data_IF_872660793614
#
_entry.id   IF_872660793614
#
_cell.length_a   1.000
_cell.length_b   1.000
_cell.length_c   1.000
_cell.angle_alpha   90.00
_cell.angle_beta   90.00
_cell.angle_gamma   90.00
#
_symmetry.space_group_name_H-M   'P 1'
#
loop_
_entity.id
_entity.type
_entity.pdbx_description
1 polymer ?
#
# COMPACT_ATOMS: atom_id res chain seq x y z
N UNK A 1 -51.17 52.56 16.49
CA UNK A 1 -51.85 50.89 16.95
C UNK A 1 -51.53 50.64 18.16
N UNK A 2 -50.90 51.03 19.11
CA UNK A 2 -50.64 50.54 20.54
C UNK A 2 -52.31 50.88 20.98
N UNK A 3 -52.62 52.27 20.78
CA UNK A 3 -53.72 53.04 21.51
C UNK A 3 -55.18 52.33 21.26
N UNK A 4 -55.15 51.62 20.29
CA UNK A 4 -56.50 50.99 20.03
C UNK A 4 -56.82 49.67 20.16
N UNK A 5 -55.45 49.19 20.88
CA UNK A 5 -55.54 47.46 21.27
C UNK A 5 -55.75 47.50 22.89
N UNK A 6 -55.60 48.32 23.44
CA UNK A 6 -56.37 48.76 25.21
C UNK A 6 -57.23 50.29 25.02
N UNK A 7 -58.15 49.60 24.98
CA UNK A 7 -59.41 50.78 24.97
C UNK A 7 -59.37 51.90 26.33
N UNK A 8 -60.17 52.96 25.92
CA UNK A 8 -59.81 54.53 26.60
C UNK A 8 -60.83 53.53 28.03
N UNK A 9 -59.55 53.01 28.61
CA UNK A 9 -59.73 52.65 30.05
C UNK A 9 -58.19 52.60 30.97
N UNK A 10 -57.75 53.39 31.83
CA UNK A 10 -56.92 53.38 32.97
C UNK A 10 -55.98 52.86 32.72
N UNK A 11 -54.40 52.83 31.85
CA UNK A 11 -53.63 52.64 31.51
C UNK A 11 -52.42 53.15 33.12
N UNK A 12 -52.53 52.45 33.21
CA UNK A 12 -51.29 52.74 35.27
C UNK A 12 -50.15 53.76 34.32
N UNK A 13 -49.61 54.56 35.69
CA UNK A 13 -48.57 55.02 34.86
C UNK A 13 -47.29 54.18 34.75
N UNK A 14 -47.60 53.31 34.95
CA UNK A 14 -46.66 51.79 34.74
C UNK A 14 -46.41 51.38 33.59
N UNK A 15 -47.67 51.03 32.85
CA UNK A 15 -47.81 50.57 31.66
C UNK A 15 -47.80 51.60 30.39
N UNK A 16 -47.89 52.96 30.62
CA UNK A 16 -47.28 53.65 29.62
C UNK A 16 -45.77 53.87 30.21
N UNK A 17 -45.26 53.93 31.09
CA UNK A 17 -43.72 53.96 31.07
C UNK A 17 -43.23 52.50 30.14
N UNK A 18 -43.57 51.35 30.76
CA UNK A 18 -42.90 50.30 29.92
C UNK A 18 -43.89 50.03 28.22
N UNK A 19 -44.52 50.59 27.90
CA UNK A 19 -44.93 51.11 26.12
C UNK A 19 -43.83 51.78 25.85
N UNK A 20 -43.65 53.16 26.51
CA UNK A 20 -42.69 53.90 26.01
C UNK A 20 -41.21 53.21 26.53
N UNK A 21 -40.93 52.37 27.53
CA UNK A 21 -39.44 51.62 27.64
C UNK A 21 -39.23 51.09 26.44
N UNK A 22 -40.40 50.02 26.43
CA UNK A 22 -39.86 48.82 25.02
C UNK A 22 -39.56 49.76 23.41
N UNK A 23 -40.70 50.70 23.24
CA UNK A 23 -40.34 51.76 21.93
C UNK A 23 -39.53 52.41 21.98
N UNK A 24 -38.75 52.80 23.04
CA UNK A 24 -37.56 53.36 23.15
C UNK A 24 -36.14 52.46 23.09
N UNK A 25 -36.40 51.32 24.06
CA UNK A 25 -35.12 49.77 23.81
C UNK A 25 -35.56 49.66 22.73
N UNK A 26 -36.26 49.30 21.62
CA UNK A 26 -36.28 48.81 20.70
C UNK A 26 -35.76 49.89 19.52
N UNK A 27 -36.05 51.24 19.91
CA UNK A 27 -35.25 52.00 18.76
C UNK A 27 -33.76 51.88 19.01
N UNK A 28 -33.00 51.19 20.74
CA UNK A 28 -31.79 51.74 20.79
C UNK A 28 -31.22 50.37 20.46
N UNK A 29 -31.61 49.24 20.33
CA UNK A 29 -31.16 47.89 20.30
C UNK A 29 -30.77 47.36 18.84
N UNK A 30 -31.66 48.26 17.86
CA UNK A 30 -31.22 47.86 16.61
C UNK A 30 -30.57 49.04 15.99
N UNK A 31 -29.52 49.20 16.97
CA UNK A 31 -28.28 49.94 16.48
C UNK A 31 -27.64 48.86 15.52
N UNK A 32 -27.45 49.05 14.06
CA UNK A 32 -27.17 48.36 13.11
C UNK A 32 -25.70 47.58 13.30
N UNK A 33 -25.93 46.31 13.66
CA UNK A 33 -25.44 45.13 13.86
C UNK A 33 -24.88 44.76 12.08
N UNK A 34 -24.15 44.35 11.72
CA UNK A 34 -23.15 44.21 10.56
C UNK A 34 -23.68 43.36 9.32
N UNK A 35 -25.03 42.59 9.43
CA UNK A 35 -25.33 41.28 9.17
C UNK A 35 -24.94 41.86 7.44
N UNK A 36 -24.32 40.52 6.63
CA UNK A 36 -24.55 41.04 5.50
C UNK A 36 -26.35 40.67 4.96
N UNK A 37 -27.26 41.19 4.23
CA UNK A 37 -28.17 41.29 3.69
C UNK A 37 -28.04 40.88 1.98
N UNK A 38 -28.98 39.92 1.90
CA UNK A 38 -29.04 39.71 0.23
C UNK A 38 -30.25 40.79 -0.37
N UNK A 39 -29.75 40.96 -1.65
CA UNK A 39 -30.74 41.92 -2.37
C UNK A 39 -32.10 40.58 -2.85
N UNK A 40 -32.95 41.53 -2.40
CA UNK A 40 -34.29 41.06 -2.76
C UNK A 40 -34.80 41.50 -4.23
N UNK A 41 -34.98 40.78 -4.65
CA UNK A 41 -35.60 40.50 -6.32
C UNK A 41 -37.18 39.93 -6.48
N UNK A 42 -37.88 40.77 -7.42
CA UNK A 42 -39.04 40.35 -8.17
C UNK A 42 -39.10 39.73 -8.91
N UNK A 43 -39.77 38.83 -9.35
CA UNK A 43 -39.92 38.17 -11.03
C UNK A 43 -41.56 37.71 -11.19
N UNK A 44 -42.11 38.60 -12.30
CA UNK A 44 -43.26 38.26 -12.74
C UNK A 44 -43.61 36.67 -14.10
N UNK A 45 -44.67 36.12 -13.25
CA UNK A 45 -44.82 34.96 -13.80
C UNK A 45 -46.10 35.17 -14.98
N UNK A 46 -46.40 35.55 -15.89
CA UNK A 46 -47.54 36.29 -16.70
C UNK A 46 -47.94 34.92 -17.96
N UNK A 47 -49.41 34.68 -17.94
CA UNK A 47 -49.68 33.60 -18.99
C UNK A 47 -51.06 34.20 -19.33
N UNK A 48 -51.05 33.58 -21.06
CA UNK A 48 -52.28 33.71 -21.28
C UNK A 48 -52.70 32.64 -22.56
N UNK A 49 -53.64 32.81 -22.86
CA UNK A 49 -53.79 31.38 -24.08
C UNK A 49 -53.93 32.21 -25.80
N UNK A 50 -53.15 31.46 -26.46
CA UNK A 50 -53.45 32.80 -28.04
C UNK A 50 -54.82 32.15 -28.55
N UNK A 51 -54.92 32.81 -29.68
CA UNK A 51 -55.53 32.26 -30.60
C UNK A 51 -56.18 31.07 -30.84
N UNK A 52 -54.87 30.18 -30.31
CA UNK A 52 -55.27 28.53 -30.44
C UNK A 52 -55.47 27.92 -29.23
N UNK A 53 -55.72 28.37 -28.27
CA UNK A 53 -56.07 28.04 -27.03
C UNK A 53 -54.89 27.33 -26.93
N UNK A 54 -53.58 27.48 -27.32
CA UNK A 54 -52.17 27.19 -26.63
C UNK A 54 -52.12 28.26 -25.67
N UNK A 55 -51.28 27.94 -24.29
CA UNK A 55 -50.34 28.77 -23.12
C UNK A 55 -49.36 28.76 -23.47
N UNK A 56 -49.51 30.53 -23.52
CA UNK A 56 -48.16 31.12 -23.47
C UNK A 56 -47.67 31.87 -22.49
N UNK A 57 -46.67 32.00 -22.46
CA UNK A 57 -45.71 32.85 -21.12
C UNK A 57 -45.18 33.82 -21.61
N UNK A 58 -45.14 35.08 -20.91
CA UNK A 58 -44.36 36.53 -20.75
C UNK A 58 -43.26 36.39 -21.00
N UNK A 59 -42.01 36.66 -21.43
CA UNK A 59 -41.09 36.59 -21.50
C UNK A 59 -40.05 37.54 -22.00
N UNK A 60 -38.69 37.84 -21.14
CA UNK A 60 -38.04 38.99 -21.76
C UNK A 60 -36.57 38.93 -22.22
N UNK A 61 -36.30 39.41 -23.46
CA UNK A 61 -34.48 39.21 -24.24
C UNK A 61 -34.15 40.05 -22.59
N UNK A 62 -32.93 39.50 -22.43
CA UNK A 62 -32.55 40.57 -21.43
C UNK A 62 -31.31 41.24 -22.14
N UNK A 63 -31.42 43.00 -21.76
CA UNK A 63 -30.46 43.85 -22.73
C UNK A 63 -29.35 43.94 -21.90
N UNK A 64 -28.67 43.62 -20.86
CA UNK A 64 -27.61 43.38 -19.94
C UNK A 64 -26.65 42.67 -19.40
N UNK A 65 -25.96 42.91 -19.25
CA UNK A 65 -25.18 41.22 -17.96
C UNK A 65 -25.54 41.17 -16.73
N UNK A 66 -25.57 40.26 -15.97
CA UNK A 66 -25.11 38.87 -16.41
C UNK A 66 -26.23 38.35 -17.52
N UNK A 67 -26.11 37.93 -18.37
CA UNK A 67 -27.05 36.43 -19.01
C UNK A 67 -28.00 37.27 -20.34
N UNK A 68 -26.76 38.61 -20.91
CA UNK A 68 -27.59 39.28 -22.26
C UNK A 68 -27.41 38.30 -23.06
N UNK A 69 -29.27 38.79 -23.84
CA UNK A 69 -29.64 37.87 -24.70
C UNK A 69 -30.29 36.69 -24.06
N UNK A 70 -30.25 36.37 -23.43
CA UNK A 70 -31.17 34.82 -22.40
C UNK A 70 -32.30 35.52 -22.43
N UNK A 71 -33.44 34.78 -22.56
CA UNK A 71 -34.95 34.53 -22.14
C UNK A 71 -34.81 34.65 -20.47
N UNK A 72 -35.61 35.58 -19.63
CA UNK A 72 -35.98 35.67 -18.51
C UNK A 72 -37.22 36.07 -18.06
N UNK A 73 -37.68 35.90 -17.27
CA UNK A 73 -39.13 36.12 -16.55
C UNK A 73 -38.99 37.81 -16.33
N UNK A 74 -39.98 38.68 -16.67
CA UNK A 74 -39.98 39.74 -16.51
C UNK A 74 -39.75 40.54 -14.40
N UNK A 75 -38.72 41.08 -14.28
CA UNK A 75 -38.43 41.43 -12.97
C UNK A 75 -37.36 41.97 -12.79
N UNK A 76 -37.52 42.88 -11.26
CA UNK A 76 -36.15 43.67 -10.90
C UNK A 76 -35.99 43.77 -9.42
N UNK A 77 -35.14 44.82 -8.72
CA UNK A 77 -35.04 45.15 -7.81
C UNK A 77 -36.11 45.59 -6.85
N UNK A 78 -36.41 44.78 -5.60
CA UNK A 78 -37.67 45.77 -4.47
C UNK A 78 -36.78 47.01 -3.93
N UNK A 79 -37.27 48.23 -4.20
CA UNK A 79 -36.78 49.24 -3.77
C UNK A 79 -36.99 49.45 -2.57
N UNK A 80 -36.01 50.03 -1.41
CA UNK A 80 -36.21 50.55 -0.14
C UNK A 80 -37.93 50.86 0.01
N UNK A 81 -37.96 49.99 0.94
CA UNK A 81 -39.51 50.53 2.03
C UNK A 81 -40.66 50.14 0.38
N UNK A 82 -40.41 49.80 -0.29
CA UNK A 82 -41.28 49.15 -1.31
C UNK A 82 -42.28 48.06 -1.07
N UNK A 83 -43.43 47.58 -1.21
CA UNK A 83 -43.72 46.18 -0.59
C UNK A 83 -43.92 45.31 -2.39
N UNK A 84 -42.96 44.02 -2.31
CA UNK A 84 -42.60 43.24 -3.09
C UNK A 84 -44.06 43.05 -4.20
N UNK A 85 -45.09 43.30 -3.75
CA UNK A 85 -46.22 42.90 -4.65
C UNK A 85 -46.21 44.28 -5.32
N UNK A 86 -45.73 45.32 -5.30
CA UNK A 86 -45.79 46.67 -5.98
C UNK A 86 -45.14 46.23 -7.13
N UNK A 87 -43.57 46.24 -6.27
CA UNK A 87 -42.76 45.80 -6.96
C UNK A 87 -42.71 45.20 -8.58
N UNK A 88 -43.62 43.81 -7.93
CA UNK A 88 -43.13 43.35 -9.66
C UNK A 88 -44.68 43.70 -10.32
N UNK A 89 -45.34 44.14 -10.21
CA UNK A 89 -46.70 44.95 -10.85
C UNK A 89 -45.64 46.40 -11.33
N UNK A 90 -44.80 47.21 -10.66
CA UNK A 90 -44.01 48.13 -11.77
C UNK A 90 -43.13 47.58 -12.45
N UNK A 91 -42.42 46.57 -11.96
CA UNK A 91 -41.34 45.99 -12.78
C UNK A 91 -41.82 45.51 -14.00
N UNK A 92 -43.08 44.87 -14.11
CA UNK A 92 -44.12 44.85 -15.26
C UNK A 92 -44.29 45.94 -16.34
N UNK A 93 -44.76 46.76 -15.69
CA UNK A 93 -45.26 47.94 -16.52
C UNK A 93 -44.12 48.34 -16.70
N UNK A 94 -42.87 48.62 -16.20
CA UNK A 94 -41.49 49.27 -16.88
C UNK A 94 -40.90 48.32 -18.21
N UNK A 95 -40.72 46.85 -17.52
CA UNK A 95 -40.54 45.97 -19.12
C UNK A 95 -40.77 45.54 -20.20
N UNK A 96 -42.28 45.92 -20.34
CA UNK A 96 -43.12 45.62 -20.90
C UNK A 96 -44.48 46.05 -21.32
N UNK A 97 -44.57 46.91 -20.89
CA UNK A 97 -45.79 48.23 -20.82
C UNK A 97 -47.30 47.65 -20.55
N UNK A 98 -47.12 46.41 -20.00
CA UNK A 98 -48.32 45.71 -19.88
C UNK A 98 -48.74 45.74 -18.03
N UNK A 99 -49.89 46.13 -18.21
CA UNK A 99 -50.70 46.41 -16.49
C UNK A 99 -50.87 45.31 -15.90
N UNK A 100 -51.01 45.24 -14.57
CA UNK A 100 -50.94 43.83 -13.85
C UNK A 100 -51.89 44.26 -12.92
N UNK A 101 -52.54 42.51 -12.25
CA UNK A 101 -53.36 43.20 -11.02
C UNK A 101 -52.76 41.64 -10.36
N UNK A 102 -53.20 41.81 -9.23
CA UNK A 102 -53.75 39.79 -8.23
C UNK A 102 -52.06 39.41 -8.08
N UNK A 103 -50.90 40.23 -8.09
CA UNK A 103 -50.10 39.15 -7.59
C UNK A 103 -50.10 38.12 -6.05
N UNK A 104 -49.71 37.19 -7.23
CA UNK A 104 -50.22 35.75 -6.01
C UNK A 104 -48.47 34.96 -5.63
N UNK A 105 -47.84 35.08 -4.64
CA UNK A 105 -46.76 34.41 -4.96
C UNK A 105 -46.11 32.72 -4.99
N UNK A 106 -45.87 32.28 -5.84
CA UNK A 106 -45.66 30.92 -6.12
C UNK A 106 -44.31 30.25 -5.98
N UNK A 107 -43.13 30.79 -6.35
CA UNK A 107 -41.75 30.13 -5.47
C UNK A 107 -41.28 31.37 -5.04
N UNK A 108 -39.86 30.91 -3.83
CA UNK A 108 -38.55 32.12 -3.35
C UNK A 108 -37.78 30.79 -4.02
N UNK A 109 -36.97 31.98 -4.94
CA UNK A 109 -35.30 31.55 -5.02
C UNK A 109 -34.22 31.72 -4.09
N UNK A 110 -33.62 31.72 -3.93
CA UNK A 110 -32.67 32.21 -2.69
C UNK A 110 -31.14 31.27 -2.55
N UNK A 111 -30.63 30.47 -3.32
CA UNK A 111 -29.50 29.70 -3.20
C UNK A 111 -28.48 31.32 -3.60
N UNK A 112 -27.24 30.96 -2.91
CA UNK A 112 -26.88 32.25 -2.86
C UNK A 112 -25.87 32.33 -4.27
N UNK A 113 -25.46 31.22 -4.71
CA UNK A 113 -24.59 31.22 -6.27
C UNK A 113 -26.00 31.87 -7.14
N UNK A 114 -27.05 31.64 -7.31
CA UNK A 114 -27.99 31.64 -8.58
C UNK A 114 -28.13 32.98 -9.42
N UNK A 115 -27.31 33.99 -8.66
CA UNK A 115 -26.74 35.28 -9.27
C UNK A 115 -25.24 35.54 -9.34
N UNK A 116 -24.62 36.05 -10.10
CA UNK A 116 -23.15 36.06 -10.35
C UNK A 116 -22.87 37.47 -10.00
N UNK A 117 -24.12 38.34 -9.53
CA UNK A 117 -24.37 39.62 -9.02
C UNK A 117 -23.85 39.69 -7.48
N UNK A 118 -24.07 39.15 -6.59
CA UNK A 118 -24.10 38.35 -5.37
C UNK A 118 -25.60 38.08 -4.84
N UNK A 119 -25.65 37.45 -3.67
CA UNK A 119 -26.63 36.77 -2.84
C UNK A 119 -28.04 37.57 -2.91
N UNK A 120 -28.62 37.06 -3.73
CA UNK A 120 -29.93 37.40 -4.46
C UNK A 120 -31.15 36.55 -3.97
N UNK A 121 -32.33 37.11 -2.84
CA UNK A 121 -32.97 36.22 -3.07
C UNK A 121 -35.00 36.69 -4.03
N UNK A 122 -34.81 36.05 -4.76
CA UNK A 122 -35.99 36.45 -5.98
C UNK A 122 -37.32 35.68 -5.52
N UNK A 123 -38.48 36.37 -5.33
CA UNK A 123 -39.99 36.31 -5.55
C UNK A 123 -40.63 36.09 -6.96
N UNK A 124 -41.05 35.13 -6.58
CA UNK A 124 -41.83 34.82 -8.11
C UNK A 124 -43.23 35.30 -7.96
N UNK A 125 -44.11 35.91 -8.67
CA UNK A 125 -45.32 35.93 -8.70
C UNK A 125 -45.88 35.67 -10.03
N UNK A 126 -46.99 35.01 -10.05
CA UNK A 126 -48.52 34.88 -11.05
C UNK A 126 -48.97 36.36 -10.90
N UNK A 127 -49.17 37.04 -11.63
CA UNK A 127 -50.01 38.12 -12.16
C UNK A 127 -50.78 38.02 -13.59
N UNK A 128 -52.29 38.39 -12.78
CA UNK A 128 -53.17 38.64 -13.96
C UNK A 128 -52.74 40.06 -14.61
N UNK A 129 -53.15 39.63 -16.16
CA UNK A 129 -53.17 40.73 -16.92
C UNK A 129 -54.54 41.57 -16.88
N UNK A 130 -54.35 42.94 -16.85
CA UNK A 130 -55.18 44.00 -16.91
C UNK A 130 -56.23 43.77 -18.26
N UNK A 131 -55.64 43.65 -19.33
CA UNK A 131 -55.67 43.45 -20.69
C UNK A 131 -55.03 42.44 -21.57
N UNK A 132 -55.60 40.80 -20.99
CA UNK A 132 -54.62 39.87 -21.87
C UNK A 132 -53.95 39.99 -23.67
N UNK A 133 -55.40 40.80 -23.92
CA UNK A 133 -54.67 41.15 -25.77
C UNK A 133 -53.51 41.89 -26.27
N UNK A 134 -53.02 43.11 -25.23
CA UNK A 134 -52.31 43.76 -25.33
C UNK A 134 -51.18 43.24 -25.69
N UNK A 135 -50.04 43.34 -26.55
CA UNK A 135 -48.89 42.61 -26.94
C UNK A 135 -48.07 43.57 -26.26
N UNK A 136 -46.91 42.94 -25.41
CA UNK A 136 -45.76 43.46 -24.56
C UNK A 136 -45.27 44.27 -25.29
N UNK A 137 -44.73 45.55 -24.68
CA UNK A 137 -43.36 46.63 -25.66
C UNK A 137 -42.40 46.39 -24.82
N UNK A 138 -40.90 46.32 -25.20
CA UNK A 138 -39.58 46.05 -24.31
C UNK A 138 -39.54 47.69 -23.75
N UNK A 139 -39.44 47.28 -23.03
CA UNK A 139 -38.54 49.04 -21.66
C UNK A 139 -37.50 48.62 -21.47
N UNK A 140 -37.09 49.30 -19.96
CA UNK A 140 -35.66 49.84 -19.45
C UNK A 140 -34.79 48.94 -20.05
N UNK A 141 -35.07 47.63 -19.35
CA UNK A 141 -34.05 46.24 -19.33
C UNK A 141 -33.83 45.34 -20.22
N UNK A 142 -35.44 45.17 -21.22
CA UNK A 142 -35.29 44.33 -21.95
C UNK A 142 -34.96 44.77 -22.98
N UNK A 143 -34.56 43.81 -23.94
CA UNK A 143 -34.14 44.14 -25.27
C UNK A 143 -35.28 43.84 -26.47
N UNK A 144 -36.02 42.85 -26.21
CA UNK A 144 -37.49 42.50 -26.38
C UNK A 144 -38.18 41.44 -25.48
N UNK A 145 -39.68 41.67 -25.40
CA UNK A 145 -40.98 41.19 -24.58
C UNK A 145 -41.16 40.80 -25.67
N UNK A 146 -41.92 39.27 -25.23
CA UNK A 146 -43.14 38.96 -26.22
C UNK A 146 -43.59 37.54 -25.43
N UNK A 147 -44.67 37.45 -25.75
CA UNK A 147 -45.61 35.76 -25.18
C UNK A 147 -44.85 34.75 -25.95
N UNK A 148 -44.26 33.66 -25.29
CA UNK A 148 -43.79 32.51 -25.73
C UNK A 148 -44.79 31.64 -25.76
N UNK A 149 -45.33 30.46 -26.68
CA UNK A 149 -45.99 29.46 -26.08
C UNK A 149 -44.79 28.01 -25.71
N UNK A 150 -46.04 27.85 -24.50
CA UNK A 150 -44.69 27.10 -23.83
C UNK A 150 -44.31 25.78 -24.10
N UNK A 151 -44.52 25.30 -25.03
CA UNK A 151 -44.26 24.08 -26.33
C UNK A 151 -42.97 24.24 -26.60
N UNK A 152 -42.45 25.54 -26.96
CA UNK A 152 -40.86 26.17 -27.38
C UNK A 152 -39.80 25.54 -26.45
N UNK A 153 -40.34 25.33 -24.99
CA UNK A 153 -39.38 24.90 -24.66
C UNK A 153 -39.76 23.48 -24.03
N UNK A 154 -41.03 22.54 -24.25
CA UNK A 154 -41.02 21.19 -24.18
C UNK A 154 -40.32 20.61 -25.54
N UNK A 155 -40.04 21.41 -26.62
CA UNK A 155 -39.41 21.15 -27.71
C UNK A 155 -37.90 20.62 -27.52
N UNK A 156 -37.26 22.04 -26.69
CA UNK A 156 -36.04 22.02 -26.62
C UNK A 156 -35.52 21.26 -25.73
N UNK A 157 -36.35 20.77 -24.65
CA UNK A 157 -35.72 19.49 -23.76
C UNK A 157 -35.93 18.11 -24.53
N UNK A 158 -36.71 18.08 -25.33
CA UNK A 158 -37.01 16.81 -26.42
C UNK A 158 -35.90 16.64 -27.47
N UNK A 159 -35.60 17.79 -27.67
CA UNK A 159 -34.19 18.30 -28.73
C UNK A 159 -33.27 17.98 -28.06
N UNK A 160 -32.81 18.46 -27.18
CA UNK A 160 -31.12 18.78 -26.87
C UNK A 160 -31.22 17.59 -25.99
N UNK A 161 -31.85 16.55 -25.20
CA UNK A 161 -31.73 15.74 -24.38
C UNK A 161 -31.19 14.09 -25.29
N UNK A 162 -31.61 13.98 -26.13
CA UNK A 162 -31.32 12.50 -26.81
C UNK A 162 -30.39 12.87 -27.95
N UNK A 163 -30.32 13.84 -28.51
CA UNK A 163 -29.23 14.69 -29.44
C UNK A 163 -28.02 14.75 -29.09
N UNK A 164 -27.75 15.35 -27.96
CA UNK A 164 -26.27 16.10 -27.70
C UNK A 164 -25.67 14.57 -26.84
N UNK A 165 -26.64 13.86 -25.98
CA UNK A 165 -25.89 13.30 -24.99
C UNK A 165 -25.43 12.08 -25.54
N UNK A 166 -25.89 11.18 -26.71
CA UNK A 166 -25.45 10.38 -27.16
C UNK A 166 -24.17 10.84 -28.39
N UNK A 167 -24.51 11.54 -29.22
CA UNK A 167 -22.91 12.48 -29.59
C UNK A 167 -21.90 12.50 -29.22
N UNK A 168 -22.13 13.21 -27.95
CA UNK A 168 -20.55 14.09 -26.79
C UNK A 168 -20.40 12.22 -26.58
N UNK A 169 -20.75 11.18 -26.26
CA UNK A 169 -20.53 10.10 -26.06
C UNK A 169 -20.11 9.35 -26.75
N UNK A 170 -20.57 9.45 -28.38
CA UNK A 170 -20.20 8.73 -29.29
C UNK A 170 -18.83 9.40 -29.82
N UNK A 171 -18.69 10.46 -29.73
CA UNK A 171 -17.52 11.00 -30.61
C UNK A 171 -16.44 11.25 -29.29
N UNK A 172 -16.59 11.32 -28.14
CA UNK A 172 -15.83 11.35 -27.19
C UNK A 172 -15.15 9.66 -27.10
N UNK A 173 -16.43 8.55 -26.93
CA UNK A 173 -15.90 7.17 -27.00
C UNK A 173 -14.81 6.62 -28.24
N UNK A 174 -15.80 7.65 -29.44
CA UNK A 174 -14.59 7.28 -30.17
C UNK A 174 -13.13 7.87 -30.37
N UNK A 175 -12.98 8.75 -30.47
CA UNK A 175 -11.37 9.34 -29.74
C UNK A 175 -11.09 9.03 -28.67
N UNK A 176 -11.69 8.58 -27.59
CA UNK A 176 -10.70 7.40 -26.89
C UNK A 176 -10.31 6.87 -27.34
N UNK A 177 -10.84 5.81 -28.17
CA UNK A 177 -10.73 4.69 -28.47
C UNK A 177 -10.02 4.38 -29.59
N UNK A 178 -9.91 5.33 -30.79
CA UNK A 178 -9.48 5.52 -31.89
C UNK A 178 -7.75 6.06 -31.97
N UNK A 179 -7.41 6.88 -30.78
CA UNK A 179 -6.66 8.34 -30.64
C UNK A 179 -5.74 7.63 -29.32
N UNK A 180 -6.26 7.49 -28.73
CA UNK A 180 -5.57 7.01 -26.88
C UNK A 180 -5.20 6.19 -27.14
N UNK A 181 -6.22 5.19 -27.18
CA UNK A 181 -6.23 3.28 -26.38
C UNK A 181 -4.88 2.69 -27.13
N UNK A 182 -4.78 3.26 -28.90
CA UNK A 182 -4.08 2.54 -29.74
C UNK A 182 -2.35 3.02 -29.13
N UNK A 183 -2.70 4.77 -29.05
CA UNK A 183 -1.29 5.18 -29.02
C UNK A 183 -0.69 4.72 -27.28
N UNK A 184 -1.66 4.34 -26.18
CA UNK A 184 -0.98 3.83 -24.79
C UNK A 184 -0.55 2.72 -25.01
N UNK A 185 -1.07 1.99 -25.77
CA UNK A 185 -0.81 -0.07 -26.30
C UNK A 185 0.41 -0.03 -27.10
N UNK A 186 0.37 1.30 -27.81
CA UNK A 186 1.49 1.09 -29.21
C UNK A 186 2.82 1.58 -28.62
N UNK A 187 3.01 2.80 -28.19
CA UNK A 187 4.25 3.71 -27.75
C UNK A 187 4.34 3.72 -25.96
N UNK A 188 3.59 3.16 -25.27
CA UNK A 188 3.82 3.52 -23.66
C UNK A 188 4.22 1.81 -23.12
N UNK A 189 3.37 1.35 -23.18
CA UNK A 189 3.73 -0.23 -22.83
C UNK A 189 5.29 -0.94 -23.36
N UNK A 190 5.32 -0.69 -24.29
CA UNK A 190 6.54 -1.67 -25.23
C UNK A 190 7.39 -0.86 -24.74
N UNK A 191 7.95 0.47 -24.53
CA UNK A 191 8.90 1.66 -23.87
C UNK A 191 9.08 1.00 -21.94
N UNK A 192 7.87 0.35 -21.64
CA UNK A 192 7.61 0.42 -19.91
C UNK A 192 8.36 -0.96 -20.31
N UNK A 193 7.77 -2.25 -20.97
CA UNK A 193 8.05 -3.50 -20.82
C UNK A 193 9.95 -3.74 -21.63
N UNK A 194 10.24 -2.98 -22.47
CA UNK A 194 11.67 -3.32 -22.95
C UNK A 194 12.81 -2.75 -22.18
N UNK A 195 11.92 -1.21 -21.70
CA UNK A 195 13.37 -0.92 -20.14
C UNK A 195 13.14 -1.29 -18.95
N UNK A 196 12.05 -2.45 -18.64
CA UNK A 196 11.65 -3.35 -17.82
C UNK A 196 12.97 -4.30 -17.82
N UNK A 197 12.87 -4.74 -18.94
CA UNK A 197 13.45 -6.09 -19.56
C UNK A 197 15.35 -5.93 -20.03
N UNK A 198 15.64 -4.72 -20.42
CA UNK A 198 16.79 -4.42 -20.96
C UNK A 198 17.52 -3.87 -19.74
N UNK A 199 16.94 -3.03 -18.76
CA UNK A 199 17.38 -2.29 -17.80
C UNK A 199 17.30 -3.27 -16.55
N UNK A 200 16.18 -3.19 -16.26
CA UNK A 200 16.35 -3.76 -14.59
C UNK A 200 16.27 -5.13 -14.63
N UNK A 201 16.12 -5.90 -15.35
CA UNK A 201 16.43 -7.42 -14.84
C UNK A 201 17.29 -7.72 -15.54
N UNK A 202 18.17 -7.06 -16.30
CA UNK A 202 19.93 -7.62 -16.30
C UNK A 202 20.62 -7.39 -15.28
N UNK A 203 19.91 -5.91 -14.43
CA UNK A 203 20.89 -5.55 -13.34
C UNK A 203 20.78 -5.88 -11.83
N UNK A 204 19.51 -6.44 -11.98
CA UNK A 204 18.78 -8.13 -10.83
C UNK A 204 19.61 -9.13 -10.88
N UNK A 205 19.77 -9.74 -12.09
CA UNK A 205 20.35 -11.08 -12.19
C UNK A 205 21.71 -10.71 -12.24
N UNK A 206 22.38 -9.97 -12.33
CA UNK A 206 24.12 -9.47 -12.61
C UNK A 206 24.59 -9.50 -10.62
N UNK A 207 23.65 -8.79 -10.70
CA UNK A 207 23.85 -8.02 -9.00
C UNK A 207 23.41 -9.56 -7.94
N UNK A 208 22.25 -9.89 -8.62
CA UNK A 208 21.78 -10.92 -7.63
C UNK A 208 23.14 -12.48 -7.76
N UNK A 209 23.00 -12.88 -8.92
CA UNK A 209 24.11 -13.44 -9.14
C UNK A 209 25.64 -13.52 -9.01
N UNK A 210 26.44 -12.20 -8.85
CA UNK A 210 27.16 -11.98 -8.88
C UNK A 210 27.79 -12.19 -7.15
N UNK A 211 26.58 -11.31 -6.20
CA UNK A 211 27.06 -11.47 -5.01
C UNK A 211 26.41 -13.06 -4.57
N UNK A 212 25.56 -13.50 -4.42
CA UNK A 212 25.99 -15.21 -4.59
C UNK A 212 26.68 -15.94 -5.24
N UNK A 213 26.95 -15.71 -6.38
CA UNK A 213 28.31 -16.36 -6.22
C UNK A 213 29.65 -16.20 -5.88
N UNK A 214 29.67 -15.10 -5.19
CA UNK A 214 30.94 -14.51 -5.33
C UNK A 214 31.00 -14.47 -3.49
N UNK A 215 30.10 -14.24 -2.75
CA UNK A 215 30.24 -15.01 -1.42
C UNK A 215 29.79 -15.98 -0.99
N UNK A 216 28.45 -16.93 -1.26
CA UNK A 216 28.17 -17.77 -1.06
C UNK A 216 29.08 -18.77 -1.50
N UNK A 217 29.43 -19.07 -2.94
CA UNK A 217 31.00 -20.20 -3.10
C UNK A 217 31.95 -19.89 -2.16
N UNK A 218 32.38 -18.76 -2.38
CA UNK A 218 33.44 -18.50 -1.52
C UNK A 218 33.63 -18.52 0.17
N UNK A 219 32.93 -18.62 0.41
CA UNK A 219 32.43 -18.81 1.82
C UNK A 219 32.27 -20.06 2.32
N UNK A 220 31.50 -20.50 1.85
CA UNK A 220 31.23 -22.35 1.51
C UNK A 220 32.13 -22.75 1.03
N UNK A 221 33.34 -22.52 0.24
CA UNK A 221 34.56 -22.69 -0.36
C UNK A 221 35.60 -23.09 0.92
N UNK A 222 35.72 -21.84 1.45
CA UNK A 222 36.70 -21.27 2.39
C UNK A 222 36.31 -21.85 3.85
N UNK A 223 35.19 -22.28 4.43
CA UNK A 223 35.08 -22.53 5.39
C UNK A 223 35.12 -24.10 5.43
N UNK A 224 34.37 -24.72 4.20
CA UNK A 224 34.97 -26.11 4.08
C UNK A 224 36.38 -26.63 3.91
N UNK A 225 36.69 -26.02 3.45
CA UNK A 225 38.41 -25.94 3.57
C UNK A 225 39.14 -25.85 4.60
N UNK A 226 38.61 -24.59 5.14
CA UNK A 226 39.56 -24.48 6.55
C UNK A 226 39.16 -25.01 7.61
N UNK A 227 37.85 -25.24 7.86
CA UNK A 227 37.16 -25.78 9.22
C UNK A 227 36.89 -27.10 9.19
N UNK A 228 36.31 -27.73 7.41
CA UNK A 228 36.10 -28.95 7.77
C UNK A 228 37.32 -30.20 7.68
N UNK A 229 38.48 -29.90 6.46
CA UNK A 229 38.98 -30.65 6.08
C UNK A 229 40.31 -30.93 7.07
N UNK A 230 40.43 -29.67 7.90
CA UNK A 230 41.70 -29.68 8.52
C UNK A 230 41.28 -30.44 10.21
N UNK A 231 39.96 -30.63 10.15
CA UNK A 231 39.51 -31.38 11.46
C UNK A 231 38.84 -32.87 11.20
N UNK A 232 38.68 -33.05 9.84
CA UNK A 232 38.56 -34.61 9.87
C UNK A 232 39.85 -35.36 9.70
N UNK A 233 41.14 -34.74 8.97
CA UNK A 233 42.31 -35.71 8.60
C UNK A 233 43.06 -35.88 9.71
N UNK A 234 42.67 -35.10 10.52
CA UNK A 234 43.86 -35.64 11.78
C UNK A 234 43.49 -35.93 12.75
N UNK A 235 41.63 -36.20 12.95
CA UNK A 235 40.95 -36.51 13.52
C UNK A 235 41.13 -38.02 13.14
N UNK A 236 41.02 -38.73 11.75
CA UNK A 236 40.76 -39.79 10.98
C UNK A 236 41.99 -40.30 11.74
N UNK A 237 43.47 -39.80 11.01
CA UNK A 237 44.82 -39.87 11.40
C UNK A 237 45.06 -40.47 12.89
N UNK A 238 44.82 -39.72 14.01
CA UNK A 238 44.62 -39.71 15.15
C UNK A 238 44.24 -41.04 15.72
N UNK A 239 42.88 -41.02 15.41
CA UNK A 239 42.06 -42.19 16.14
C UNK A 239 42.52 -43.60 15.28
N UNK A 240 42.99 -43.83 13.81
CA UNK A 240 43.60 -45.18 13.69
C UNK A 240 45.04 -45.00 13.74
N UNK A 241 46.15 -44.53 13.67
CA UNK A 241 46.97 -44.52 14.22
C UNK A 241 47.22 -44.69 16.06
N UNK A 242 45.84 -44.13 16.94
CA UNK A 242 46.47 -44.38 18.16
C UNK A 242 45.85 -45.67 18.30
N UNK A 243 44.64 -45.80 17.39
CA UNK A 243 44.01 -47.62 18.08
C UNK A 243 44.61 -48.79 17.44
N UNK A 244 45.30 -48.58 16.08
CA UNK A 244 46.33 -49.57 15.21
C UNK A 244 47.19 -49.37 16.29
N UNK A 245 48.13 -48.67 16.46
CA UNK A 245 49.12 -48.24 17.36
C UNK A 245 49.09 -49.07 18.69
N UNK A 246 47.97 -48.91 19.85
CA UNK A 246 47.76 -49.35 20.80
C UNK A 246 47.32 -50.70 20.71
N UNK A 247 46.48 -50.96 20.03
CA UNK A 247 46.04 -52.28 19.92
C UNK A 247 46.47 -53.83 19.20
N UNK A 248 47.32 -53.05 18.42
CA UNK A 248 48.31 -53.83 17.66
C UNK A 248 49.12 -54.09 18.16
N UNK A 249 49.86 -53.15 18.50
CA UNK A 249 51.45 -53.22 19.35
C UNK A 249 51.50 -53.91 20.91
N UNK A 250 50.34 -53.65 21.26
CA UNK A 250 49.21 -54.22 22.82
C UNK A 250 49.36 -55.96 22.75
N UNK A 251 48.52 -56.16 22.07
CA UNK A 251 48.51 -57.39 21.95
C UNK A 251 49.29 -58.23 21.30
N UNK A 252 49.64 -57.90 19.89
CA UNK A 252 51.20 -58.68 19.59
C UNK A 252 52.52 -58.97 20.65
N UNK A 253 52.43 -57.74 20.93
CA UNK A 253 53.96 -57.74 21.94
C UNK A 253 53.04 -58.77 23.15
N UNK A 254 52.05 -58.70 23.84
CA UNK A 254 51.74 -59.12 25.71
C UNK A 254 51.14 -60.44 24.79
N UNK A 255 50.94 -61.26 23.58
CA UNK A 255 50.10 -62.37 23.60
C UNK A 255 51.42 -63.37 22.82
N UNK A 256 52.38 -62.95 21.79
CA UNK A 256 53.35 -63.31 21.35
C UNK A 256 54.64 -63.68 22.76
N UNK A 257 54.87 -62.56 23.38
CA UNK A 257 55.75 -62.71 24.49
C UNK A 257 55.25 -63.50 25.74
N UNK A 258 53.92 -63.77 25.74
CA UNK A 258 53.14 -64.17 26.83
C UNK A 258 53.37 -65.79 25.96
N UNK A 259 53.09 -65.94 25.47
CA UNK A 259 52.88 -67.85 24.76
C UNK A 259 54.71 -67.88 23.99
N UNK A 260 55.48 -67.05 23.77
CA UNK A 260 56.63 -67.85 23.67
C UNK A 260 57.37 -67.91 24.95
N UNK A 261 57.14 -66.50 26.09
CA UNK A 261 57.66 -67.46 27.45
C UNK A 261 56.94 -68.60 28.21
N UNK A 262 55.33 -68.39 28.33
CA UNK A 262 54.83 -69.62 29.04
C UNK A 262 54.72 -70.86 28.43
N UNK A 263 54.63 -71.11 26.70
CA UNK A 263 55.09 -72.35 26.40
C UNK A 263 55.64 -72.99 25.93
N UNK A 264 56.94 -71.95 24.59
CA UNK A 264 58.07 -72.45 23.94
C UNK A 264 58.89 -72.59 25.29
N UNK A 265 59.53 -71.99 26.07
CA UNK A 265 60.44 -71.94 26.97
C UNK A 265 60.51 -72.86 27.70
N UNK A 266 59.54 -73.15 28.38
CA UNK A 266 59.47 -74.25 29.19
C UNK A 266 59.16 -75.61 28.81
N UNK A 267 58.60 -75.68 27.02
CA UNK A 267 58.49 -76.61 26.54
C UNK A 267 60.06 -77.14 26.11
N UNK A 268 60.79 -76.12 25.42
CA UNK A 268 62.13 -76.07 25.24
C UNK A 268 62.79 -76.83 27.08
N UNK A 269 62.89 -76.02 27.69
CA UNK A 269 63.64 -76.58 28.96
C UNK A 269 63.11 -77.62 29.46
N UNK A 270 62.30 -78.00 29.15
CA UNK A 270 61.86 -79.46 29.93
C UNK A 270 62.13 -80.36 29.06
N UNK A 271 62.08 -80.62 27.30
CA UNK A 271 62.66 -81.39 26.95
C UNK A 271 64.05 -81.53 26.56
N UNK A 272 64.85 -80.44 26.45
CA UNK A 272 66.36 -80.53 26.61
C UNK A 272 66.88 -80.83 27.77
N UNK A 273 66.26 -80.85 29.43
CA UNK A 273 66.49 -80.81 30.59
C UNK A 273 66.32 -82.57 30.48
N UNK A 274 65.19 -83.21 29.94
CA UNK A 274 65.07 -84.45 30.27
C UNK A 274 66.09 -85.86 28.71
N UNK A 275 65.55 -84.85 27.62
CA UNK A 275 67.11 -85.66 27.17
C UNK A 275 68.05 -85.60 27.38
N UNK A 276 69.14 -84.78 28.13
CA UNK A 276 70.70 -84.31 28.96
C UNK A 276 70.18 -85.40 30.04
N UNK A 277 69.36 -85.45 30.97
CA UNK A 277 69.58 -86.49 32.03
C UNK A 277 69.36 -87.87 31.83
N UNK A 278 68.22 -88.09 30.96
CA UNK A 278 67.91 -89.78 30.20
C UNK A 278 68.71 -90.21 29.38
N UNK A 279 69.56 -89.44 28.51
CA UNK A 279 70.81 -89.90 27.48
C UNK A 279 71.93 -89.87 27.32
N UNK A 280 72.46 -88.75 28.45
CA UNK A 280 73.81 -88.80 27.94
C UNK A 280 74.32 -88.91 29.42
N UNK A 281 74.11 -88.56 30.41
CA UNK A 281 74.58 -88.55 32.21
C UNK A 281 75.04 -90.35 32.29
N UNK A 282 74.17 -91.51 32.01
CA UNK A 282 74.70 -92.77 32.19
C UNK A 282 75.86 -92.96 31.49
N UNK A 283 76.24 -92.34 30.56
CA UNK A 283 77.36 -92.99 29.20
C UNK A 283 78.71 -92.33 29.66
N UNK A 284 78.17 -91.24 30.54
CA UNK A 284 79.93 -90.59 30.56
C UNK A 284 80.34 -91.41 31.81
N UNK A 285 79.48 -91.74 33.24
CA UNK A 285 79.96 -91.86 34.32
C UNK A 285 80.55 -93.81 34.39
N UNK A 286 80.80 -94.25 33.47
CA UNK A 286 81.18 -95.73 32.81
C UNK A 286 82.19 -95.54 32.28
N UNK A 287 83.18 -94.79 31.91
CA UNK A 287 84.42 -94.66 31.43
C UNK A 287 85.45 -94.57 32.01
N UNK A 288 85.44 -93.66 33.05
CA UNK A 288 86.37 -92.77 33.79
C UNK A 288 87.31 -93.15 34.87
N UNK A 289 86.97 -94.70 35.12
CA UNK A 289 87.40 -95.64 36.44
C UNK A 289 88.51 -96.29 36.29
N UNK A 290 88.61 -96.65 34.72
CA UNK A 290 89.83 -97.68 34.26
C UNK A 290 91.20 -97.36 34.03
N UNK A 291 91.25 -96.29 33.80
CA UNK A 291 92.90 -95.58 33.41
C UNK A 291 93.57 -95.08 34.32
N UNK A 292 93.60 -95.14 35.49
CA UNK A 292 94.56 -94.48 36.38
C UNK A 292 95.38 -95.21 37.63
N UNK A 293 95.53 -97.11 36.97
CA UNK A 293 96.32 -97.78 37.64
C UNK A 293 97.92 -98.11 36.97
N UNK A 294 97.14 -97.88 35.46
CA UNK A 294 98.67 -98.52 34.68
C UNK A 294 99.98 -97.62 34.95
N UNK A 295 100.07 -96.66 35.30
CA UNK A 295 101.02 -95.85 35.67
C UNK A 295 102.55 -96.34 36.35
N UNK A 296 101.77 -97.02 37.50
CA UNK A 296 102.49 -98.02 38.68
C UNK A 296 103.79 -98.80 38.13
N UNK A 297 102.94 -99.52 37.22
CA UNK A 297 103.81 -100.51 36.69
C UNK A 297 105.28 -99.87 35.47
N UNK A 298 105.05 -98.84 35.12
CA UNK A 298 106.19 -98.61 34.05
C UNK A 298 107.03 -97.66 35.41
N UNK A 299 106.88 -96.95 36.07
CA UNK A 299 107.89 -96.91 36.70
C UNK A 299 108.86 -98.06 37.59
N UNK A 300 108.27 -99.30 37.78
CA UNK A 300 109.13 -100.80 38.46
C UNK A 300 109.97 -100.67 37.13
N UNK A 301 109.50 -100.92 35.86
CA UNK A 301 110.15 -101.47 34.41
C UNK A 301 111.34 -100.40 34.07
N UNK A 302 110.97 -99.18 34.87
CA UNK A 302 112.15 -98.17 34.39
C UNK A 302 113.09 -98.42 35.50
N UNK A 303 113.24 -98.73 36.15
CA UNK A 303 113.86 -98.72 37.72
C UNK A 303 114.92 -100.01 37.35
N UNK A 304 114.43 -101.03 36.99
CA UNK A 304 114.78 -102.59 36.61
C UNK A 304 115.80 -102.60 35.31
N UNK A 305 115.63 -101.59 34.44
CA UNK A 305 116.31 -101.25 33.65
C UNK A 305 117.26 -100.49 33.94
N UNK A 306 117.22 -98.95 34.62
CA UNK A 306 118.80 -98.44 35.64
C UNK A 306 119.48 -99.17 35.76
N UNK A 307 119.12 -100.14 36.77
CA UNK A 307 120.11 -100.59 38.21
C UNK A 307 120.71 -102.08 37.12
N UNK A 308 120.21 -102.55 35.58
CA UNK A 308 120.83 -103.56 34.93
C UNK A 308 121.91 -102.78 33.91
N UNK A 309 121.88 -101.67 33.36
CA UNK A 309 122.58 -100.53 32.91
C UNK A 309 122.42 -100.25 31.47
N UNK A 310 121.16 -100.49 31.25
CA UNK A 310 120.33 -100.93 29.86
C UNK A 310 120.08 -98.99 29.32
N UNK A 311 120.22 -98.79 30.31
CA UNK A 311 119.70 -96.82 30.22
C UNK A 311 120.14 -96.25 31.47
N UNK A 312 120.68 -94.96 30.99
CA UNK A 312 121.52 -93.77 32.48
C UNK A 312 120.31 -93.03 32.99
#
# INVERSE_FOLDING_TARGET
MLENFFGKSNLTNCSKKFGLFLVQNLKKSFSNKKYKKPSITVDAGVHRFNHKKELEILLIKRKNPPFKGHFAFCGGFVDYGENPEKSVLRELKEETNLDGKNPVIFAVRGNPDRDPRGHTISLFYHVDLINPKQEPEAGDDAAHAMFLPISYFLDINSNINPNINPNINSNINSDINSNFNPNINSNINPNINSNINSNFNPNINSNINSNINSNINSNIKSNINSNINPNINPNINSNINSNINSNINSNINSNINSNINSNINPNINSNINSNINSNINPNINSNYKLAFDHLDGLKSYYFWLKKNGLIQ
#
